data_IF_702256114515
#
_entry.id   IF_702256114515
#
_cell.length_a   1.000
_cell.length_b   1.000
_cell.length_c   1.000
_cell.angle_alpha   90.00
_cell.angle_beta   90.00
_cell.angle_gamma   90.00
#
_symmetry.space_group_name_H-M   'P 1'
#
loop_
_entity.id
_entity.type
_entity.pdbx_description
1 polymer ?
#
# COMPACT_ATOMS: atom_id res chain seq x y z
N UNK A 1 -7.19 12.64 10.94
CA UNK A 1 -6.81 11.87 12.24
C UNK A 1 -6.98 10.40 11.52
N UNK A 2 -7.42 9.86 10.44
CA UNK A 2 -6.95 8.03 10.30
C UNK A 2 -5.93 7.60 11.01
N UNK A 3 -4.36 7.85 9.82
CA UNK A 3 -3.20 7.97 9.91
C UNK A 3 -2.86 8.27 11.92
N UNK A 4 -3.33 8.29 12.41
CA UNK A 4 -2.58 9.18 13.69
C UNK A 4 -3.46 7.73 14.25
N UNK A 5 -4.65 7.26 14.37
CA UNK A 5 -5.22 5.90 14.97
C UNK A 5 -4.26 4.90 14.55
N UNK A 6 -3.78 4.33 13.45
CA UNK A 6 -2.62 3.77 12.93
C UNK A 6 -1.89 3.39 13.61
N UNK A 7 -0.65 4.85 13.90
CA UNK A 7 0.31 5.00 14.91
C UNK A 7 0.49 4.72 16.28
N UNK A 8 -1.14 5.30 16.79
CA UNK A 8 -1.39 4.57 18.15
C UNK A 8 -1.63 3.29 18.20
N UNK A 9 -2.44 2.87 17.39
CA UNK A 9 -2.41 1.20 17.39
C UNK A 9 -1.36 0.09 17.03
N UNK A 10 -0.20 0.73 16.14
CA UNK A 10 0.81 -0.11 15.99
C UNK A 10 1.56 -0.07 17.29
N UNK A 11 2.22 1.09 17.41
CA UNK A 11 2.82 1.69 18.95
C UNK A 11 2.26 0.39 20.15
N UNK A 12 0.88 0.73 19.90
CA UNK A 12 0.43 -0.91 21.54
C UNK A 12 0.40 -1.54 20.69
N UNK A 13 0.20 -2.41 19.43
CA UNK A 13 0.25 -3.59 18.88
C UNK A 13 2.40 -3.95 19.23
N UNK A 14 3.03 -3.25 18.62
CA UNK A 14 4.38 -3.37 19.01
C UNK A 14 4.82 -3.75 20.65
N UNK A 15 4.56 -3.02 21.38
CA UNK A 15 4.26 -2.95 22.91
C UNK A 15 3.94 -4.67 23.57
N UNK A 16 3.06 -5.40 22.60
CA UNK A 16 2.82 -6.79 23.13
C UNK A 16 3.81 -8.22 22.85
N UNK A 17 4.95 -7.13 22.26
CA UNK A 17 5.89 -8.12 21.93
C UNK A 17 7.36 -7.69 22.82
N UNK A 18 7.01 -7.00 23.65
CA UNK A 18 8.31 -6.17 24.95
C UNK A 18 7.72 -7.11 26.00
N UNK A 19 8.57 -6.81 27.10
CA UNK A 19 8.54 -7.71 28.51
C UNK A 19 7.37 -7.10 29.09
N UNK A 20 6.35 -8.09 29.72
CA UNK A 20 5.26 -8.17 30.90
C UNK A 20 5.98 -7.38 32.18
N UNK A 21 6.10 -5.54 31.71
CA UNK A 21 6.63 -4.94 33.40
C UNK A 21 5.27 -4.02 33.50
N UNK A 22 4.85 -3.92 34.46
CA UNK A 22 4.01 -2.91 34.68
C UNK A 22 4.18 -1.94 34.27
N UNK A 23 5.19 -1.32 33.55
CA UNK A 23 4.97 -0.05 32.86
C UNK A 23 4.38 -0.05 31.37
N UNK A 24 4.99 -1.28 30.81
CA UNK A 24 4.77 -1.58 29.76
C UNK A 24 2.94 -1.67 29.55
N UNK A 25 2.26 -2.60 30.89
CA UNK A 25 0.42 -2.61 31.30
C UNK A 25 0.24 -1.32 30.91
N UNK A 26 0.44 -0.53 31.91
CA UNK A 26 0.10 0.78 32.23
C UNK A 26 0.42 1.49 30.93
N UNK A 27 1.63 1.61 29.98
CA UNK A 27 1.30 2.41 28.37
C UNK A 27 0.55 1.57 27.61
N UNK A 28 0.33 0.83 27.59
CA UNK A 28 -0.58 0.01 26.50
C UNK A 28 -1.93 0.23 27.14
N UNK A 29 -2.26 0.17 28.40
CA UNK A 29 -3.69 0.77 28.67
C UNK A 29 -3.93 2.44 28.47
N UNK A 30 -3.12 3.01 28.74
CA UNK A 30 -2.84 4.72 28.09
C UNK A 30 -3.06 4.80 26.28
N UNK A 31 -2.51 3.83 25.56
CA UNK A 31 -2.72 3.80 24.53
C UNK A 31 -3.98 3.37 23.69
N UNK A 32 -4.48 2.34 24.66
CA UNK A 32 -5.97 1.98 24.43
C UNK A 32 -6.94 3.01 24.24
N UNK A 33 -7.03 3.54 25.77
CA UNK A 33 -7.66 5.08 25.65
C UNK A 33 -7.40 6.30 24.96
N UNK A 34 -6.49 6.34 24.42
CA UNK A 34 -6.12 7.25 23.39
C UNK A 34 -6.50 6.84 22.23
N UNK A 35 -6.42 5.61 21.32
CA UNK A 35 -7.13 4.71 20.29
C UNK A 35 -8.70 5.66 20.66
N UNK A 36 -9.15 4.80 21.43
CA UNK A 36 -10.42 5.53 21.65
C UNK A 36 -11.16 6.56 21.68
N UNK A 37 -10.73 7.71 22.65
CA UNK A 37 -10.63 9.27 22.10
C UNK A 37 -10.22 9.03 20.08
N UNK A 38 -9.40 9.24 20.18
CA UNK A 38 -9.16 9.11 18.60
C UNK A 38 -9.98 8.69 17.77
N UNK A 39 -10.81 7.19 17.82
CA UNK A 39 -11.90 6.60 16.99
C UNK A 39 -13.13 7.74 17.18
N UNK A 40 -13.55 8.02 18.45
CA UNK A 40 -14.78 8.78 18.43
C UNK A 40 -14.37 10.08 17.98
N UNK A 41 -13.39 10.55 18.02
CA UNK A 41 -12.80 11.81 17.35
C UNK A 41 -13.81 11.76 15.87
N UNK A 42 -12.82 10.66 15.17
CA UNK A 42 -13.23 10.35 14.01
C UNK A 42 -14.12 9.79 13.93
N UNK A 43 -15.33 9.67 14.31
CA UNK A 43 -16.77 8.82 13.74
C UNK A 43 -17.92 10.43 14.36
N UNK A 44 -17.28 11.20 14.93
CA UNK A 44 -17.83 13.00 15.50
C UNK A 44 -17.36 13.41 13.96
N UNK A 45 -16.10 13.16 13.62
CA UNK A 45 -15.79 13.90 11.93
C UNK A 45 -17.29 13.36 11.08
N UNK A 46 -16.94 11.98 10.72
CA UNK A 46 -17.65 11.55 9.56
C UNK A 46 -19.26 11.69 9.88
N UNK A 47 -19.48 11.85 10.68
CA UNK A 47 -21.45 12.07 11.19
C UNK A 47 -21.46 13.51 10.93
N UNK A 48 -20.16 14.80 11.32
CA UNK A 48 -20.08 15.93 10.31
C UNK A 48 -20.23 15.85 9.32
N UNK A 49 -19.52 15.36 8.47
CA UNK A 49 -19.48 15.22 7.22
C UNK A 49 -20.29 14.91 6.41
N UNK A 50 -21.27 13.91 6.92
CA UNK A 50 -22.67 13.66 6.44
C UNK A 50 -23.76 14.14 6.95
N UNK A 51 -23.69 14.73 7.84
CA UNK A 51 -25.32 15.26 8.39
C UNK A 51 -25.31 16.63 9.11
N UNK A 52 -23.74 17.38 8.70
CA UNK A 52 -23.79 18.62 9.14
C UNK A 52 -24.17 18.73 10.56
N UNK A 53 -24.53 20.29 10.76
CA UNK A 53 -24.89 20.58 12.28
C UNK A 53 -25.75 20.14 13.02
N UNK A 54 -27.20 18.79 12.05
CA UNK A 54 -28.02 18.63 12.65
C UNK A 54 -27.54 16.96 13.65
N UNK A 55 -27.09 17.31 14.25
CA UNK A 55 -26.91 16.34 15.41
C UNK A 55 -27.59 15.71 15.89
N UNK A 56 -29.26 15.65 15.45
CA UNK A 56 -30.32 14.67 15.31
C UNK A 56 -30.05 13.30 14.90
N UNK A 57 -29.64 13.90 13.35
CA UNK A 57 -29.31 12.52 12.40
C UNK A 57 -27.80 11.83 12.46
N UNK A 58 -26.94 12.58 13.11
CA UNK A 58 -25.35 11.67 13.69
C UNK A 58 -26.06 10.07 14.18
N UNK A 59 -25.48 8.97 13.39
CA UNK A 59 -25.22 8.21 13.49
C UNK A 59 -24.05 7.45 13.63
N UNK A 60 -23.20 6.26 14.74
CA UNK A 60 -22.24 5.59 14.31
C UNK A 60 -21.72 5.20 13.21
N UNK A 61 -20.31 5.31 12.95
CA UNK A 61 -19.71 5.25 10.82
C UNK A 61 -20.25 4.08 10.50
N UNK A 62 -20.89 4.09 9.43
CA UNK A 62 -21.34 3.26 8.41
C UNK A 62 -20.32 3.23 7.58
N UNK A 63 -20.39 1.73 6.80
CA UNK A 63 -19.62 1.15 6.07
C UNK A 63 -20.05 0.64 4.57
N UNK A 64 -19.37 0.13 3.67
CA UNK A 64 -20.45 -0.25 2.84
C UNK A 64 -21.09 -1.56 2.72
N UNK A 65 -21.08 -2.56 3.77
CA UNK A 65 -21.78 -3.61 4.41
C UNK A 65 -23.01 -3.17 5.07
N UNK A 66 -23.01 -1.93 5.14
CA UNK A 66 -24.23 -1.33 5.95
C UNK A 66 -25.01 -0.78 4.82
N UNK A 67 -24.50 -0.53 3.63
CA UNK A 67 -25.54 -0.05 2.04
C UNK A 67 -24.67 1.82 2.28
N UNK A 68 -23.30 1.73 3.32
CA UNK A 68 -23.27 3.69 2.70
C UNK A 68 -22.10 3.41 2.05
N UNK A 69 -22.30 4.28 1.72
CA UNK A 69 -21.38 4.78 0.00
C UNK A 69 -20.81 6.33 0.46
N UNK A 70 -19.59 6.68 -0.04
CA UNK A 70 -19.08 7.70 0.17
C UNK A 70 -19.46 8.61 -0.76
N UNK A 71 -20.15 10.07 -0.48
CA UNK A 71 -20.57 11.36 -1.58
C UNK A 71 -19.24 11.54 -2.62
N UNK A 72 -20.36 11.47 -3.87
CA UNK A 72 -19.04 12.11 -4.77
C UNK A 72 -19.64 13.43 -5.05
N UNK A 73 -19.12 14.32 -5.44
CA UNK A 73 -18.72 15.66 -5.21
C UNK A 73 -19.23 15.72 -6.98
N UNK A 74 -20.31 17.02 -7.13
CA UNK A 74 -20.63 17.27 -8.05
C UNK A 74 -20.13 18.05 -9.74
N UNK A 75 -19.37 17.34 -10.34
CA UNK A 75 -18.01 17.58 -11.75
C UNK A 75 -17.48 16.28 -11.30
N UNK A 76 -17.58 15.24 -10.89
CA UNK A 76 -16.89 14.11 -11.33
C UNK A 76 -17.12 13.04 -12.26
N UNK A 77 -17.53 13.91 -13.87
CA UNK A 77 -17.72 13.15 -14.96
C UNK A 77 -16.29 12.95 -15.81
N UNK A 78 -15.60 12.42 -15.86
CA UNK A 78 -14.68 11.61 -16.53
C UNK A 78 -13.49 12.48 -17.01
N UNK A 79 -12.25 12.01 -16.04
CA UNK A 79 -11.18 11.79 -16.72
C UNK A 79 -10.25 10.98 -15.85
N UNK A 80 -10.23 9.55 -16.42
CA UNK A 80 -9.11 8.62 -15.14
C UNK A 80 -7.37 9.17 -15.29
N UNK A 81 -7.40 10.49 -15.76
CA UNK A 81 -6.05 11.08 -16.58
C UNK A 81 -5.26 12.00 -15.83
N UNK A 82 -5.99 12.83 -14.95
CA UNK A 82 -5.33 14.43 -14.52
C UNK A 82 -3.89 13.85 -13.50
N UNK A 83 -3.94 12.82 -12.47
CA UNK A 83 -3.02 12.48 -11.84
C UNK A 83 -1.64 11.72 -12.30
N UNK A 84 -0.86 12.05 -12.65
CA UNK A 84 0.93 11.85 -13.33
C UNK A 84 1.66 12.05 -12.29
N UNK A 85 3.01 11.51 -12.58
CA UNK A 85 4.03 11.95 -12.78
C UNK A 85 4.47 13.43 -13.61
N UNK A 86 4.67 14.45 -12.80
CA UNK A 86 5.01 15.88 -13.28
C UNK A 86 6.17 16.20 -14.28
N UNK A 87 6.05 16.69 -15.75
CA UNK A 87 6.66 16.47 -16.86
C UNK A 87 7.79 17.84 -16.60
N UNK A 88 9.17 17.62 -17.17
CA UNK A 88 10.01 18.63 -17.00
C UNK A 88 10.33 19.30 -15.98
N UNK A 89 10.31 18.56 -15.11
CA UNK A 89 11.57 18.42 -13.55
C UNK A 89 13.18 18.91 -13.96
N UNK A 90 13.69 19.61 -12.92
CA UNK A 90 14.79 20.15 -13.12
C UNK A 90 15.50 19.77 -12.29
N UNK A 91 16.43 18.52 -12.18
CA UNK A 91 17.35 17.93 -11.29
C UNK A 91 18.11 19.13 -10.51
N UNK A 92 18.08 19.00 -8.82
CA UNK A 92 18.89 19.69 -8.82
C UNK A 92 20.26 19.06 -7.72
N UNK A 93 19.85 17.77 -7.83
CA UNK A 93 21.39 16.72 -7.33
C UNK A 93 21.20 14.96 -8.17
N UNK A 94 21.98 14.90 -8.13
CA UNK A 94 22.25 13.97 -9.47
C UNK A 94 23.00 12.97 -8.74
N UNK A 95 22.33 11.44 -8.21
CA UNK A 95 23.39 10.94 -7.62
C UNK A 95 24.05 9.30 -9.24
N UNK A 96 25.43 9.30 -8.89
CA UNK A 96 26.12 8.11 -9.39
C UNK A 96 26.93 7.15 -9.13
N UNK A 97 26.81 6.03 -9.49
CA UNK A 97 28.05 4.54 -8.64
C UNK A 97 29.06 5.09 -8.70
N UNK A 98 30.02 5.64 -9.81
CA UNK A 98 31.13 5.78 -10.17
C UNK A 98 31.43 7.12 -9.86
N UNK A 99 30.98 8.24 -9.11
CA UNK A 99 31.47 9.42 -8.15
C UNK A 99 31.57 10.12 -9.73
N UNK A 100 31.41 10.13 -10.44
CA UNK A 100 31.66 11.55 -11.26
C UNK A 100 30.36 12.51 -10.96
N UNK A 101 29.09 12.21 -10.22
CA UNK A 101 27.75 13.21 -9.96
C UNK A 101 27.85 13.61 -8.59
N UNK A 102 27.15 15.05 -7.99
CA UNK A 102 27.40 15.40 -7.13
C UNK A 102 27.43 14.56 -5.36
N UNK A 103 27.03 13.34 -5.83
CA UNK A 103 26.37 12.64 -4.68
C UNK A 103 26.69 10.73 -5.22
N UNK A 104 27.49 9.97 -4.38
CA UNK A 104 27.58 8.97 -4.53
C UNK A 104 26.58 7.53 -4.02
N UNK A 105 25.85 8.24 -2.98
CA UNK A 105 24.81 7.61 -2.68
C UNK A 105 23.55 8.12 -2.53
N UNK A 106 22.35 7.31 -2.70
CA UNK A 106 20.98 7.84 -2.51
C UNK A 106 20.54 8.57 -1.27
N UNK A 107 21.09 8.44 0.28
CA UNK A 107 20.85 8.58 1.62
C UNK A 107 21.80 10.06 1.62
N UNK A 108 22.66 10.03 0.87
CA UNK A 108 23.59 11.57 0.97
C UNK A 108 22.91 12.63 0.35
N UNK A 109 22.13 12.75 -0.80
CA UNK A 109 21.61 13.42 -2.12
C UNK A 109 19.97 13.49 -0.50
N UNK A 110 19.17 12.40 -0.58
CA UNK A 110 18.27 13.09 0.52
C UNK A 110 18.67 13.80 1.55
N UNK A 111 19.74 13.71 2.47
CA UNK A 111 20.42 14.47 3.58
C UNK A 111 20.95 16.10 2.74
N UNK A 112 21.00 16.26 1.56
CA UNK A 112 21.18 17.65 0.96
C UNK A 112 20.01 18.15 0.74
N UNK A 113 18.78 17.73 0.50
CA UNK A 113 17.43 18.11 0.44
C UNK A 113 17.49 19.35 1.65
N UNK A 114 16.36 20.54 1.24
CA UNK A 114 16.22 21.22 2.87
C UNK A 114 14.90 20.44 3.58
N UNK A 115 15.37 21.19 4.64
CA UNK A 115 13.87 20.40 5.50
C UNK A 115 13.09 21.38 5.56
N UNK A 116 11.58 20.48 5.48
CA UNK A 116 10.45 21.50 5.39
C UNK A 116 10.17 22.61 4.23
N UNK A 117 10.81 22.34 2.70
CA UNK A 117 11.26 23.12 1.96
C UNK A 117 9.47 23.59 1.35
N UNK A 118 8.59 23.80 1.71
CA UNK A 118 7.10 24.18 1.09
C UNK A 118 6.46 23.01 0.04
N UNK A 119 6.14 23.93 -0.72
CA UNK A 119 5.68 23.08 -2.25
C UNK A 119 6.82 22.86 -3.10
N UNK A 120 7.94 23.31 -2.82
CA UNK A 120 9.19 23.48 -3.70
C UNK A 120 9.67 22.00 -3.60
N UNK A 121 9.57 21.21 -5.33
CA UNK A 121 10.07 19.95 -5.04
C UNK A 121 11.87 19.75 -4.89
N UNK A 122 12.18 18.97 -4.56
CA UNK A 122 13.83 18.67 -4.36
C UNK A 122 14.09 17.46 -5.31
N UNK A 123 14.69 17.59 -6.55
CA UNK A 123 14.46 16.33 -7.75
C UNK A 123 15.77 15.72 -7.72
N UNK A 124 16.24 14.39 -7.17
CA UNK A 124 17.47 13.75 -7.26
C UNK A 124 17.07 12.74 -8.28
N UNK A 125 18.10 12.93 -9.13
CA UNK A 125 17.92 12.40 -10.16
C UNK A 125 19.45 11.00 -10.00
N UNK A 126 18.79 9.76 -9.98
CA UNK A 126 19.65 8.74 -9.61
C UNK A 126 19.84 7.55 -10.94
N UNK A 127 21.11 7.61 -11.25
CA UNK A 127 22.14 7.47 -12.59
C UNK A 127 21.31 6.42 -12.46
N UNK A 128 21.53 5.36 -13.31
CA UNK A 128 21.49 3.67 -13.59
C UNK A 128 22.58 2.99 -12.64
N UNK A 129 22.42 1.89 -11.83
CA UNK A 129 23.18 1.32 -11.09
C UNK A 129 22.53 0.51 -10.04
N UNK A 130 22.59 -0.37 -9.46
CA UNK A 130 22.61 -1.02 -8.31
C UNK A 130 23.17 -0.71 -7.04
N UNK A 131 22.14 0.38 -5.65
CA UNK A 131 22.54 0.84 -4.89
C UNK A 131 22.12 0.21 -3.81
N UNK A 132 23.45 -0.51 -3.32
CA UNK A 132 22.65 -1.57 -1.77
C UNK A 132 23.39 -0.61 -0.78
N UNK A 133 22.14 0.12 -0.17
CA UNK A 133 21.68 0.89 1.16
C UNK A 133 20.34 0.97 1.16
N UNK A 134 20.39 1.23 2.62
CA UNK A 134 19.17 1.79 3.82
C UNK A 134 18.72 3.14 3.33
N UNK A 135 17.40 4.11 2.30
CA UNK A 135 17.07 4.70 2.44
C UNK A 135 16.17 5.09 3.13
N UNK A 136 15.89 6.50 4.23
CA UNK A 136 15.13 7.23 4.74
C UNK A 136 14.82 8.11 4.50
N UNK A 137 13.86 8.93 4.11
CA UNK A 137 13.01 10.32 3.98
C UNK A 137 12.52 10.51 5.29
N UNK A 138 13.12 11.11 5.89
CA UNK A 138 12.56 11.30 7.17
C UNK A 138 11.52 12.27 7.40
N UNK A 139 10.48 13.03 8.27
CA UNK A 139 9.27 13.63 7.73
C UNK A 139 9.49 15.20 7.49
N UNK A 140 10.70 15.36 8.09
CA UNK A 140 11.58 16.82 7.94
C UNK A 140 11.05 17.08 6.18
N UNK A 141 11.06 15.92 5.74
CA UNK A 141 11.86 16.23 3.99
C UNK A 141 11.13 15.89 3.26
N UNK A 142 9.93 16.83 3.10
CA UNK A 142 8.53 16.87 2.23
C UNK A 142 8.99 17.51 0.66
N UNK A 143 8.51 16.84 -0.26
CA UNK A 143 8.35 16.91 -1.71
C UNK A 143 10.01 16.36 -2.13
N UNK A 144 10.53 15.43 -2.05
CA UNK A 144 11.61 14.22 -2.25
C UNK A 144 10.86 13.67 -3.29
N UNK A 145 12.15 14.07 -4.64
CA UNK A 145 11.75 13.54 -6.06
C UNK A 145 12.82 12.44 -6.17
N UNK A 146 12.54 10.91 -6.64
CA UNK A 146 13.28 10.37 -7.30
C UNK A 146 12.67 10.04 -8.54
N UNK A 147 14.21 10.49 -9.33
CA UNK A 147 13.45 10.16 -11.25
C UNK A 147 14.87 9.32 -11.33
N UNK A 148 14.85 7.78 -11.64
CA UNK A 148 15.65 6.88 -12.04
C UNK A 148 16.11 7.30 -13.88
N UNK A 149 16.74 5.80 -14.24
CA UNK A 149 17.04 5.75 -15.72
C UNK A 149 16.09 4.90 -16.60
N UNK A 150 15.35 4.07 -15.34
CA UNK A 150 14.17 3.12 -15.58
C UNK A 150 14.12 1.67 -14.66
N UNK A 151 12.86 1.33 -14.76
CA UNK A 151 12.95 0.20 -14.04
C UNK A 151 13.90 -0.92 -14.54
N UNK A 152 14.34 -1.37 -13.54
CA UNK A 152 15.27 -2.62 -13.61
C UNK A 152 16.94 -2.35 -13.62
N UNK A 153 16.69 -0.24 -14.26
CA UNK A 153 18.03 0.03 -14.56
C UNK A 153 18.79 0.88 -13.31
N UNK A 154 17.44 1.54 -12.65
CA UNK A 154 18.00 2.05 -11.45
C UNK A 154 17.56 1.47 -10.33
N UNK A 155 18.78 0.84 -9.36
CA UNK A 155 17.75 0.18 -8.27
C UNK A 155 18.48 -0.15 -7.06
N UNK A 156 17.57 0.00 -5.67
CA UNK A 156 17.77 0.27 -4.46
C UNK A 156 17.41 -0.67 -4.12
N UNK A 157 18.62 -1.57 -3.50
CA UNK A 157 18.55 -3.00 -3.13
C UNK A 157 18.61 -3.03 -1.09
N UNK A 158 18.09 -4.42 -0.48
CA UNK A 158 18.67 -4.46 0.88
C UNK A 158 18.30 -5.63 0.89
N UNK A 159 18.28 -5.89 2.62
CA UNK A 159 18.04 -7.46 2.52
C UNK A 159 17.73 -7.82 4.22
N UNK A 160 17.31 -6.31 5.16
CA UNK A 160 16.46 -6.46 6.01
C UNK A 160 15.13 -6.91 6.20
N UNK A 161 15.03 -8.42 6.80
CA UNK A 161 13.85 -9.09 7.44
C UNK A 161 14.16 -9.34 9.19
N UNK A 162 12.50 -9.99 9.23
CA UNK A 162 12.54 -9.62 10.85
C UNK A 162 13.10 -11.31 11.11
N UNK A 163 13.96 -12.07 11.29
CA UNK A 163 14.42 -12.60 11.84
C UNK A 163 16.24 -12.11 12.56
N UNK A 164 16.60 -11.07 11.94
CA UNK A 164 17.59 -10.61 12.28
C UNK A 164 17.35 -10.12 14.15
N UNK A 165 18.21 -10.26 14.41
CA UNK A 165 17.69 -9.15 16.10
C UNK A 165 17.25 -7.94 16.28
N UNK A 166 16.25 -7.78 16.64
CA UNK A 166 15.89 -6.33 17.23
C UNK A 166 14.84 -5.43 15.82
N UNK A 167 14.96 -6.49 14.82
CA UNK A 167 13.87 -5.81 13.69
C UNK A 167 12.74 -6.37 13.58
N UNK A 168 11.83 -5.27 13.10
CA UNK A 168 10.67 -5.42 13.02
C UNK A 168 10.10 -5.26 11.11
N UNK A 169 9.08 -5.42 11.07
CA UNK A 169 8.40 -5.15 10.35
C UNK A 169 8.69 -3.91 9.09
N UNK A 170 8.63 -3.36 10.42
CA UNK A 170 8.57 -1.68 9.81
C UNK A 170 10.17 -0.97 9.48
N UNK A 171 10.70 -1.47 9.86
CA UNK A 171 12.29 -1.15 10.36
C UNK A 171 12.99 -2.41 9.04
N UNK A 172 12.62 -3.14 8.17
CA UNK A 172 12.84 -3.86 7.26
C UNK A 172 12.92 -3.21 5.99
N UNK A 173 12.15 -2.37 5.69
CA UNK A 173 12.02 -1.50 4.48
C UNK A 173 13.18 -1.08 4.08
N UNK A 174 13.68 -1.73 3.22
CA UNK A 174 14.77 -1.10 2.05
C UNK A 174 14.75 0.65 1.60
N UNK A 175 14.05 0.96 1.48
CA UNK A 175 13.18 2.62 1.15
C UNK A 175 12.07 2.97 2.24
N UNK A 176 11.99 3.82 3.45
CA UNK A 176 11.03 4.02 4.22
C UNK A 176 10.97 5.76 3.88
N UNK A 177 9.59 5.88 3.56
CA UNK A 177 9.28 7.40 3.31
C UNK A 177 8.13 7.61 4.23
N UNK A 178 8.86 8.70 5.06
CA UNK A 178 7.72 9.40 5.79
C UNK A 178 7.54 11.13 5.74
N UNK A 179 8.40 12.03 5.14
CA UNK A 179 7.92 13.33 4.56
C UNK A 179 7.13 13.29 3.39
N UNK A 180 6.10 13.94 3.36
CA UNK A 180 4.99 14.41 2.72
C UNK A 180 4.83 14.79 0.99
N UNK A 181 4.34 14.49 0.30
CA UNK A 181 4.26 14.93 -0.95
C UNK A 181 5.83 14.18 -1.99
N UNK A 182 6.17 12.62 -1.61
CA UNK A 182 7.50 11.96 -1.81
C UNK A 182 6.17 11.70 -3.63
N UNK A 183 7.82 11.72 -4.31
CA UNK A 183 7.43 11.40 -5.42
C UNK A 183 8.78 10.22 -6.50
N UNK A 184 8.08 9.62 -7.05
CA UNK A 184 9.60 8.31 -7.29
C UNK A 184 8.86 8.12 -9.21
N UNK A 185 10.05 8.00 -9.80
CA UNK A 185 9.74 7.77 -11.58
C UNK A 185 10.91 6.95 -11.71
N UNK A 186 10.49 5.54 -12.62
CA UNK A 186 11.56 4.84 -13.44
C UNK A 186 12.65 4.36 -12.16
N UNK A 187 12.30 3.90 -11.28
CA UNK A 187 13.15 3.29 -10.41
C UNK A 187 12.54 2.03 -9.70
N UNK A 188 13.38 0.80 -9.28
CA UNK A 188 13.29 -0.21 -8.55
C UNK A 188 13.62 0.28 -7.18
N UNK A 189 12.67 -0.28 -6.03
CA UNK A 189 13.12 -1.05 -4.69
C UNK A 189 13.13 -2.29 -4.82
N UNK A 190 14.09 -3.02 -4.10
CA UNK A 190 14.61 -4.70 -3.91
C UNK A 190 14.57 -4.91 -2.11
N UNK A 191 13.91 -5.67 -2.08
CA UNK A 191 13.99 -6.35 -0.84
C UNK A 191 15.12 -8.03 -1.08
N UNK A 192 15.86 -8.26 -1.48
CA UNK A 192 16.54 -9.96 -1.83
C UNK A 192 16.28 -10.38 -0.27
N UNK A 193 16.10 -10.19 0.40
CA UNK A 193 16.10 -11.50 2.10
C UNK A 193 16.03 -12.68 1.77
N UNK A 194 16.71 -13.48 1.73
CA UNK A 194 16.57 -14.57 1.68
C UNK A 194 15.70 -15.53 2.23
N UNK A 195 15.45 -17.60 1.43
CA UNK A 195 14.80 -17.93 2.20
C UNK A 195 14.46 -18.23 3.55
N UNK A 196 13.40 -18.30 4.11
CA UNK A 196 12.69 -18.11 5.39
C UNK A 196 12.88 -17.06 6.18
N UNK A 197 13.42 -15.75 5.26
CA UNK A 197 13.53 -14.31 6.18
C UNK A 197 11.91 -13.68 6.63
N UNK A 198 10.78 -14.43 6.04
CA UNK A 198 9.89 -13.55 6.61
C UNK A 198 9.41 -12.35 6.22
N UNK A 199 8.70 -11.73 6.62
CA UNK A 199 8.81 -10.46 6.57
C UNK A 199 9.77 -9.51 5.74
N UNK A 200 10.51 -8.96 4.85
CA UNK A 200 11.03 -8.09 4.08
C UNK A 200 10.87 -7.51 3.52
N UNK A 201 10.72 -5.63 3.54
CA UNK A 201 9.96 -4.70 2.79
C UNK A 201 10.98 -4.03 1.83
N UNK A 202 10.61 -4.03 0.92
CA UNK A 202 11.21 -3.24 -0.70
C UNK A 202 11.33 -1.85 -0.56
N UNK A 203 9.45 -1.56 0.29
CA UNK A 203 9.23 -0.60 -0.18
C UNK A 203 8.28 -0.22 0.98
N UNK A 204 8.36 1.17 1.79
CA UNK A 204 7.61 1.61 2.97
C UNK A 204 6.70 3.04 2.48
N UNK A 205 5.94 3.28 2.86
CA UNK A 205 5.22 4.85 2.67
C UNK A 205 4.40 4.86 3.93
N UNK A 206 4.65 6.22 4.36
CA UNK A 206 4.25 6.71 5.67
C UNK A 206 3.72 8.52 5.13
N UNK A 207 3.92 8.70 3.93
CA UNK A 207 3.49 9.83 3.27
C UNK A 207 2.42 10.03 2.96
N UNK A 208 1.44 11.61 2.62
CA UNK A 208 0.91 12.21 2.46
C UNK A 208 1.09 12.21 0.79
N UNK A 209 0.10 12.20 -0.13
CA UNK A 209 0.44 12.78 -1.85
C UNK A 209 1.24 11.67 -2.36
N UNK A 210 1.93 10.34 -1.47
CA UNK A 210 3.12 9.75 -2.71
C UNK A 210 2.47 8.94 -3.39
N UNK A 211 3.53 9.50 -4.86
CA UNK A 211 3.13 9.65 -6.16
C UNK A 211 3.98 8.22 -6.65
N UNK A 212 3.71 7.23 -7.39
CA UNK A 212 4.74 6.56 -7.82
C UNK A 212 4.37 6.12 -9.21
N UNK A 213 4.90 6.47 -9.94
CA UNK A 213 4.74 6.26 -11.51
C UNK A 213 5.53 4.99 -12.19
N UNK A 214 5.35 4.77 -12.90
CA UNK A 214 6.67 3.57 -13.54
C UNK A 214 7.65 3.27 -12.83
N UNK A 215 7.56 2.54 -10.95
CA UNK A 215 8.35 2.13 -10.66
C UNK A 215 8.37 0.50 -10.45
N UNK A 216 9.02 -0.21 -10.13
CA UNK A 216 9.06 -1.76 -9.79
C UNK A 216 9.73 -2.37 -8.23
N UNK A 217 8.75 -3.27 -7.65
CA UNK A 217 9.11 -3.55 -6.10
C UNK A 217 9.39 -4.57 -6.28
N UNK A 218 10.09 -5.41 -5.84
CA UNK A 218 10.84 -6.51 -6.05
C UNK A 218 11.18 -7.13 -4.38
N UNK A 219 10.14 -8.29 -4.10
CA UNK A 219 10.49 -8.69 -2.48
C UNK A 219 10.06 -10.20 -2.87
N UNK A 220 9.67 -10.49 -1.42
CA UNK A 220 8.72 -12.06 -1.17
C UNK A 220 7.62 -11.40 -0.33
N UNK A 221 7.59 -12.01 1.33
CA UNK A 221 6.42 -11.76 2.13
C UNK A 221 6.87 -10.35 2.32
N UNK A 222 5.71 -9.46 2.29
CA UNK A 222 5.62 -7.79 2.90
C UNK A 222 6.11 -7.07 1.77
N UNK A 223 5.94 -7.44 0.98
CA UNK A 223 7.14 -6.12 -0.07
C UNK A 223 7.02 -4.63 -0.20
N UNK A 224 5.71 -4.40 -0.22
CA UNK A 224 5.12 -3.14 -0.16
C UNK A 224 4.56 -2.76 1.24
N UNK A 225 4.76 -1.89 1.75
CA UNK A 225 3.98 -1.60 3.09
C UNK A 225 3.31 -0.13 2.67
N UNK A 226 2.16 -0.07 1.99
CA UNK A 226 1.59 1.33 1.99
C UNK A 226 0.66 1.71 3.02
N UNK A 227 1.61 1.74 4.29
CA UNK A 227 1.07 1.99 5.70
C UNK A 227 0.29 2.98 6.20
N UNK A 228 0.03 4.37 5.57
CA UNK A 228 -1.01 5.53 5.58
C UNK A 228 -1.19 6.42 5.51
N UNK A 229 -2.13 7.02 5.37
CA UNK A 229 -2.25 8.34 4.45
C UNK A 229 -2.58 7.93 2.90
N UNK A 230 -2.21 9.05 1.67
CA UNK A 230 -2.59 8.82 0.49
C UNK A 230 -2.02 8.35 -0.37
N UNK A 231 -1.76 7.83 -1.18
CA UNK A 231 -0.87 6.99 -2.04
C UNK A 231 -1.29 6.72 -3.52
N UNK A 232 -0.54 6.39 -4.26
CA UNK A 232 -1.14 6.58 -5.76
C UNK A 232 0.05 5.90 -6.23
N UNK A 233 -0.07 4.93 -7.08
CA UNK A 233 1.01 4.17 -7.82
C UNK A 233 0.02 3.68 -9.81
N UNK A 234 1.05 4.38 -10.26
CA UNK A 234 0.73 4.17 -11.92
C UNK A 234 1.79 3.34 -12.65
N UNK A 235 1.01 2.55 -13.28
CA UNK A 235 2.02 1.71 -14.20
C UNK A 235 2.84 1.24 -13.89
N UNK A 236 3.14 0.56 -12.22
CA UNK A 236 4.13 0.08 -11.38
C UNK A 236 4.36 -1.78 -11.95
N UNK A 237 5.11 -1.69 -11.38
CA UNK A 237 5.41 -3.70 -11.33
C UNK A 237 4.91 -3.79 -9.91
N UNK A 238 4.68 -4.50 -9.35
CA UNK A 238 4.84 -4.86 -8.09
C UNK A 238 5.03 -6.83 -7.86
N UNK A 239 5.50 -6.92 -6.99
CA UNK A 239 6.12 -8.46 -7.21
C UNK A 239 6.25 -9.01 -5.59
N UNK A 240 5.41 -9.90 -4.90
CA UNK A 240 5.98 -11.11 -3.92
C UNK A 240 5.14 -12.18 -4.12
N UNK A 241 5.00 -12.27 -2.94
CA UNK A 241 4.18 -13.80 -2.83
C UNK A 241 3.32 -13.55 -1.51
N UNK A 242 3.34 -13.87 -0.40
CA UNK A 242 2.65 -13.93 0.98
C UNK A 242 2.45 -11.89 1.69
N UNK A 243 1.55 -11.47 1.41
CA UNK A 243 0.50 -10.54 1.85
C UNK A 243 1.51 -9.42 1.38
N UNK A 244 1.88 -9.50 0.30
CA UNK A 244 2.69 -8.45 -0.61
C UNK A 244 2.70 -7.00 -1.22
N UNK A 245 1.32 -6.41 -1.13
CA UNK A 245 0.83 -5.25 -0.40
C UNK A 245 0.13 -5.12 0.86
N UNK A 246 0.17 -4.66 1.46
CA UNK A 246 -0.06 -4.55 3.52
C UNK A 246 0.39 -3.24 3.34
N UNK A 247 -0.81 -2.93 4.86
CA UNK A 247 -0.64 -1.45 5.48
C UNK A 247 -2.16 -1.24 5.49
N UNK A 248 -2.17 0.44 6.25
CA UNK A 248 -3.86 1.10 5.98
C UNK A 248 -3.85 2.40 5.22
N UNK A 249 -3.34 2.66 4.06
CA UNK A 249 -3.11 3.72 3.28
C UNK A 249 -4.61 3.11 2.77
N UNK A 250 -4.96 5.10 2.34
CA UNK A 250 -5.98 4.62 1.08
C UNK A 250 -4.63 4.84 -0.56
N UNK A 251 -5.23 4.28 -1.02
CA UNK A 251 -3.82 3.78 -2.01
C UNK A 251 -4.55 3.30 -3.24
N UNK A 252 -4.51 4.03 -4.69
CA UNK A 252 -4.79 3.56 -5.93
C UNK A 252 -3.92 2.87 -5.93
N UNK A 253 -3.70 2.00 -6.84
CA UNK A 253 -2.77 1.35 -7.96
C UNK A 253 -3.59 1.45 -9.19
N UNK A 254 -2.76 1.78 -10.26
CA UNK A 254 -3.77 1.98 -11.52
C UNK A 254 -2.78 1.55 -12.37
N UNK A 255 -2.88 0.56 -13.50
CA UNK A 255 -2.71 -0.01 -14.87
C UNK A 255 -1.43 -0.71 -14.21
N UNK A 256 -0.92 -1.07 -13.38
CA UNK A 256 -0.23 -1.54 -12.53
C UNK A 256 -0.29 -3.66 -13.20
N UNK A 257 1.08 -4.09 -13.41
CA UNK A 257 1.22 -5.55 -12.86
C UNK A 257 1.43 -5.96 -11.86
N UNK A 258 0.63 -6.89 -11.22
CA UNK A 258 0.52 -7.32 -10.00
C UNK A 258 1.20 -8.66 -10.18
N UNK A 259 2.26 -9.27 -10.06
CA UNK A 259 3.10 -10.84 -9.93
C UNK A 259 3.30 -11.22 -8.78
N UNK A 260 2.72 -12.64 -8.93
CA UNK A 260 2.94 -13.43 -7.85
C UNK A 260 4.01 -14.52 -8.19
N UNK A 261 5.37 -14.56 -7.29
CA UNK A 261 6.58 -14.70 -7.12
C UNK A 261 6.49 -16.36 -6.40
N UNK A 262 7.18 -17.59 -7.10
CA UNK A 262 6.99 -18.76 -6.00
C UNK A 262 8.24 -18.09 -4.43
N UNK A 263 7.56 -19.21 -3.58
CA UNK A 263 8.32 -18.57 -2.49
C UNK A 263 9.60 -19.59 -2.92
N UNK A 264 10.67 -18.88 -1.60
CA UNK A 264 12.11 -19.43 -2.22
C UNK A 264 12.25 -21.12 -1.58
N UNK A 265 11.87 -21.52 -0.94
CA UNK A 265 11.85 -22.89 -0.24
C UNK A 265 10.62 -23.98 -0.29
N UNK A 266 11.48 -25.19 -1.16
CA UNK A 266 10.42 -26.34 -1.67
C UNK A 266 9.21 -25.54 -2.25
N UNK A 267 9.90 -24.49 -3.70
CA UNK A 267 8.52 -23.71 -4.60
C UNK A 267 7.50 -25.10 -5.43
N UNK A 268 7.91 -25.90 -5.50
CA UNK A 268 7.35 -27.17 -6.27
C UNK A 268 6.04 -27.47 -5.14
N UNK A 269 6.37 -27.73 -4.04
CA UNK A 269 5.19 -28.02 -3.18
C UNK A 269 3.75 -27.21 -3.03
N UNK A 270 4.13 -26.13 -3.84
CA UNK A 270 2.80 -24.83 -3.56
C UNK A 270 2.33 -24.50 -2.44
N UNK A 271 1.30 -23.52 -2.33
CA UNK A 271 1.30 -22.48 -0.96
C UNK A 271 -0.01 -21.53 -1.01
N UNK A 272 -0.26 -21.26 -0.35
CA UNK A 272 -0.89 -19.82 -0.05
C UNK A 272 -0.53 -18.66 -0.03
N UNK A 273 -1.05 -18.21 -1.16
CA UNK A 273 -0.53 -16.49 -1.79
C UNK A 273 -1.63 -15.72 -1.58
N UNK A 274 -1.61 -14.50 -0.53
CA UNK A 274 -2.54 -13.14 -0.53
C UNK A 274 -1.74 -12.18 -1.45
N UNK A 275 -2.49 -11.57 -2.28
CA UNK A 275 -1.64 -10.10 -2.61
C UNK A 275 -2.24 -9.34 -1.80
N UNK A 276 -3.13 -9.14 -1.21
CA UNK A 276 -3.73 -8.32 0.07
C UNK A 276 -3.42 -8.66 0.95
N UNK A 277 -3.36 -7.60 2.23
CA UNK A 277 -3.42 -7.65 3.46
C UNK A 277 -3.57 -6.51 4.28
N UNK A 278 -5.27 -5.70 4.08
CA UNK A 278 -5.10 -4.31 4.29
C UNK A 278 -5.84 -4.73 5.44
N UNK A 279 -4.88 -3.31 6.20
CA UNK A 279 -5.43 -3.28 7.51
C UNK A 279 -6.18 -2.02 8.38
N UNK A 280 -7.07 -1.70 7.82
CA UNK A 280 -8.45 -1.01 8.31
C UNK A 280 -9.15 -1.46 9.49
N UNK A 281 -8.39 -0.83 10.58
CA UNK A 281 -8.67 -0.68 12.43
C UNK A 281 -10.39 -0.51 12.49
N UNK A 282 -11.31 0.80 11.82
CA UNK A 282 -12.07 1.41 12.77
C UNK A 282 -13.01 1.76 11.37
N UNK A 283 -14.27 1.63 11.13
CA UNK A 283 -15.02 1.66 10.20
C UNK A 283 -15.22 3.48 9.77
N UNK A 284 -14.73 4.18 10.32
CA UNK A 284 -14.72 5.83 10.14
C UNK A 284 -13.05 6.30 9.43
N UNK A 285 -12.39 5.29 9.45
CA UNK A 285 -10.78 5.33 8.21
C UNK A 285 -11.63 5.61 7.18
N UNK A 286 -11.10 5.94 6.41
CA UNK A 286 -11.25 5.97 4.56
C UNK A 286 -9.98 5.20 3.60
N UNK A 287 -9.39 4.49 4.67
CA UNK A 287 -8.42 4.08 4.48
C UNK A 287 -8.91 2.48 3.61
N UNK A 288 -7.62 1.79 2.53
CA UNK A 288 -8.49 0.79 1.55
C UNK A 288 -7.58 0.88 0.90
N UNK A 289 -7.29 -0.33 0.08
CA UNK A 289 -6.56 -0.63 -1.53
C UNK A 289 -7.90 -0.53 -2.60
N UNK A 290 -7.58 0.31 -3.74
CA UNK A 290 -8.65 -0.04 -4.95
C UNK A 290 -7.33 -0.12 -5.98
N UNK A 291 -7.77 -1.47 -6.92
CA UNK A 291 -6.82 -1.52 -7.55
C UNK A 291 -7.48 -1.06 -9.52
N UNK A 292 -7.33 -0.30 -10.24
CA UNK A 292 -8.05 0.05 -11.44
C UNK A 292 -7.22 -0.34 -12.23
N UNK A 293 -7.59 -0.86 -13.15
CA UNK A 293 -7.12 -2.15 -14.28
C UNK A 293 -6.05 -2.19 -14.48
N UNK A 294 -5.69 -3.16 -13.50
CA UNK A 294 -4.61 -4.04 -13.30
C UNK A 294 -4.50 -4.99 -14.03
N UNK A 295 -3.49 -5.67 -14.11
CA UNK A 295 -3.30 -6.61 -14.54
C UNK A 295 -2.44 -7.80 -13.06
N UNK A 296 -3.32 -9.20 -12.80
CA UNK A 296 -3.01 -9.84 -11.60
C UNK A 296 -2.31 -11.00 -12.25
N UNK A 297 -1.27 -10.98 -12.37
CA UNK A 297 -0.47 -12.63 -12.74
C UNK A 297 0.36 -13.28 -11.97
N UNK A 298 1.27 -14.02 -12.11
CA UNK A 298 2.28 -14.60 -11.70
C UNK A 298 3.74 -14.63 -12.41
N UNK A 299 4.95 -14.48 -12.23
CA UNK A 299 6.00 -14.17 -12.42
C UNK A 299 5.80 -15.30 -13.84
N UNK A 300 7.31 -15.37 -14.47
CA UNK A 300 7.23 -16.09 -15.46
C UNK A 300 7.43 -17.93 -14.95
N UNK A 301 8.60 -17.80 -14.06
CA UNK A 301 8.71 -18.60 -12.93
C UNK A 301 8.00 -19.03 -12.03
N UNK A 302 6.83 -18.65 -11.45
CA UNK A 302 5.34 -18.94 -11.16
C UNK A 302 4.97 -20.02 -11.87
N UNK A 303 4.26 -19.15 -12.89
CA UNK A 303 3.78 -20.00 -13.79
C UNK A 303 3.78 -20.98 -14.36
N UNK A 304 4.88 -21.17 -14.56
CA UNK A 304 5.83 -22.65 -15.08
C UNK A 304 5.36 -23.72 -13.91
N UNK A 305 5.39 -23.02 -12.37
CA UNK A 305 5.05 -23.92 -11.38
C UNK A 305 3.87 -24.30 -11.19
N UNK A 306 2.99 -23.45 -11.24
CA UNK A 306 1.40 -23.52 -11.37
C UNK A 306 0.91 -24.02 -12.31
N UNK A 307 1.29 -24.00 -13.63
CA UNK A 307 0.89 -25.05 -14.87
C UNK A 307 1.13 -26.40 -15.19
N UNK A 308 2.27 -26.44 -13.87
CA UNK A 308 2.72 -28.29 -13.47
C UNK A 308 1.93 -28.92 -12.46
N UNK A 309 1.56 -27.93 -11.45
CA UNK A 309 0.78 -28.88 -10.55
C UNK A 309 -0.64 -27.52 -9.99
N UNK A 310 -1.36 -27.53 -10.49
CA UNK A 310 -2.23 -25.88 -10.14
C UNK A 310 -3.25 -25.99 -8.62
N UNK A 311 -2.98 -27.25 -8.22
CA UNK A 311 -3.65 -28.17 -7.40
C UNK A 311 -3.34 -27.95 -5.57
N UNK A 312 -1.65 -27.71 -6.05
CA UNK A 312 -1.35 -27.10 -4.68
C UNK A 312 -0.46 -25.61 -4.53
N UNK A 313 -0.79 -24.85 -5.94
CA UNK A 313 -0.49 -23.35 -5.37
C UNK A 313 -1.57 -22.67 -5.79
N UNK A 314 -2.11 -21.74 -4.71
CA UNK A 314 -3.10 -21.33 -3.81
C UNK A 314 -3.02 -19.76 -3.97
N UNK A 315 -3.71 -18.89 -4.75
CA UNK A 315 -3.41 -17.75 -4.85
C UNK A 315 -4.53 -16.72 -4.55
N UNK A 316 -4.97 -15.43 -3.71
CA UNK A 316 -5.88 -14.99 -3.35
C UNK A 316 -5.65 -13.49 -3.56
N UNK A 317 -7.31 -12.81 -4.07
CA UNK A 317 -7.11 -11.39 -3.62
C UNK A 317 -6.58 -10.97 -2.91
N UNK A 318 -7.07 -11.31 -1.33
CA UNK A 318 -6.35 -10.78 -0.16
C UNK A 318 -6.74 -11.72 0.76
N UNK A 319 -6.72 -11.38 2.19
CA UNK A 319 -7.18 -11.63 3.70
C UNK A 319 -7.01 -10.69 4.79
N UNK A 320 -8.01 -10.42 5.30
CA UNK A 320 -8.21 -9.40 6.27
C UNK A 320 -7.44 -9.13 7.29
N UNK A 321 -6.30 -8.20 7.50
CA UNK A 321 -5.26 -8.58 8.43
C UNK A 321 -5.79 -7.25 9.67
N UNK A 322 -7.13 -6.91 9.37
CA UNK A 322 -7.62 -6.12 10.41
C UNK A 322 -9.47 -6.27 9.99
N UNK A 323 -9.83 -5.76 11.29
CA UNK A 323 -11.31 -5.89 11.52
C UNK A 323 -12.18 -5.58 10.18
N UNK A 324 -11.89 -4.40 10.15
CA UNK A 324 -12.70 -3.39 8.92
C UNK A 324 -12.06 -3.41 7.71
N UNK A 325 -11.24 -4.55 7.28
CA UNK A 325 -9.97 -4.70 5.94
C UNK A 325 -10.84 -4.48 4.61
N UNK A 326 -10.47 -3.22 3.75
CA UNK A 326 -11.29 -2.88 2.76
C UNK A 326 -9.95 -2.62 1.62
N UNK A 327 -10.21 -3.94 0.77
CA UNK A 327 -9.76 -3.90 -0.81
C UNK A 327 -10.49 -4.14 -1.98
N UNK A 328 -10.65 -3.58 -3.52
CA UNK A 328 -11.47 -3.59 -4.40
C UNK A 328 -11.05 -3.79 -5.89
N UNK A 329 -11.09 -4.41 -6.51
CA UNK A 329 -10.66 -4.68 -7.69
C UNK A 329 -11.23 -4.52 -8.73
N UNK A 330 -11.31 -2.99 -9.40
CA UNK A 330 -12.02 -3.15 -10.76
C UNK A 330 -11.55 -2.76 -12.11
N UNK A 331 -12.43 -3.77 -13.03
CA UNK A 331 -11.63 -3.56 -14.16
C UNK A 331 -10.51 -4.22 -14.46
N UNK A 332 -10.19 -5.31 -13.30
CA UNK A 332 -8.89 -5.81 -13.59
C UNK A 332 -8.76 -7.11 -14.45
N UNK A 333 -7.33 -7.25 -14.90
CA UNK A 333 -7.26 -8.63 -15.78
C UNK A 333 -6.77 -9.57 -14.94
N UNK A 334 -7.67 -10.91 -14.77
CA UNK A 334 -7.41 -11.43 -13.68
C UNK A 334 -6.83 -12.95 -14.59
N UNK A 335 -5.74 -13.55 -14.54
CA UNK A 335 -5.21 -14.87 -14.93
C UNK A 335 -5.56 -15.65 -14.26
N UNK A 336 -5.46 -17.00 -14.60
CA UNK A 336 -6.05 -18.41 -14.40
C UNK A 336 -5.44 -18.92 -12.78
N UNK A 337 -4.79 -18.52 -11.98
CA UNK A 337 -3.91 -18.58 -11.32
C UNK A 337 -4.65 -18.16 -9.73
N UNK A 338 -5.30 -17.33 -9.90
CA UNK A 338 -6.51 -17.03 -8.69
C UNK A 338 -7.53 -17.79 -8.57
N UNK A 339 -7.08 -17.95 -7.16
CA UNK A 339 -8.60 -19.56 -6.34
C UNK A 339 -10.07 -18.85 -6.48
N UNK A 340 -10.62 -19.99 -7.12
CA UNK A 340 -12.03 -19.49 -7.33
C UNK A 340 -13.08 -19.12 -5.92
N UNK A 341 -12.34 -19.59 -4.69
CA UNK A 341 -12.94 -18.43 -3.67
C UNK A 341 -12.49 -17.54 -3.57
N UNK A 342 -11.31 -16.83 -4.26
CA UNK A 342 -10.95 -15.36 -4.36
C UNK A 342 -10.43 -14.76 -2.74
N UNK A 343 -10.84 -15.38 -2.09
CA UNK A 343 -10.56 -14.51 -0.48
C UNK A 343 -10.30 -15.47 0.58
N UNK A 344 -9.27 -15.18 1.29
CA UNK A 344 -8.88 -16.25 2.07
C UNK A 344 -8.80 -15.63 3.63
N UNK A 345 -9.38 -16.23 4.57
CA UNK A 345 -10.14 -15.95 5.81
C UNK A 345 -8.84 -15.36 6.76
N UNK A 346 -8.83 -14.46 7.55
CA UNK A 346 -7.49 -14.39 8.46
C UNK A 346 -7.28 -15.88 9.55
N UNK A 347 -8.32 -15.74 9.88
CA UNK A 347 -8.63 -16.84 11.01
C UNK A 347 -9.68 -17.01 11.61
N UNK A 348 -10.77 -18.12 11.04
CA UNK A 348 -11.88 -18.58 11.78
C UNK A 348 -12.72 -17.31 10.83
N UNK A 349 -13.88 -16.94 11.93
CA UNK A 349 -14.80 -16.24 11.36
C UNK A 349 -14.33 -14.49 11.15
N UNK A 350 -12.96 -14.32 11.78
CA UNK A 350 -12.67 -13.10 12.05
C UNK A 350 -12.78 -11.68 11.11
N UNK A 351 -13.20 -10.61 10.86
CA UNK A 351 -13.46 -9.86 10.26
C UNK A 351 -14.36 -10.44 8.88
N UNK A 352 -15.07 -11.26 9.05
CA UNK A 352 -16.06 -11.85 7.75
C UNK A 352 -17.10 -11.17 7.93
N UNK A 353 -17.92 -10.17 8.89
CA UNK A 353 -19.14 -9.72 8.84
C UNK A 353 -18.74 -8.09 8.67
N UNK A 354 -17.32 -7.87 8.79
CA UNK A 354 -17.36 -5.93 9.13
C UNK A 354 -16.33 -5.76 7.56
N UNK A 355 -15.24 -6.52 7.25
CA UNK A 355 -14.20 -6.09 6.29
C UNK A 355 -15.04 -5.92 4.52
N UNK A 356 -14.58 -4.99 3.85
CA UNK A 356 -15.04 -4.66 2.45
C UNK A 356 -14.07 -5.50 1.08
N UNK A 357 -14.47 -6.27 1.02
CA UNK A 357 -13.76 -6.95 -0.49
C UNK A 357 -14.54 -6.81 -2.00
N UNK A 358 -14.62 -6.26 -2.51
CA UNK A 358 -15.06 -6.19 -3.87
C UNK A 358 -15.02 -6.13 -5.02
N UNK A 359 -15.32 -6.69 -5.64
CA UNK A 359 -14.83 -6.83 -7.32
C UNK A 359 -16.31 -6.08 -8.26
N UNK A 360 -15.85 -5.45 -9.53
CA UNK A 360 -16.53 -5.36 -10.52
C UNK A 360 -15.76 -5.01 -11.52
N UNK A 361 -16.43 -5.67 -12.83
CA UNK A 361 -15.50 -5.39 -14.08
C UNK A 361 -14.66 -6.02 -14.09
N UNK A 362 -14.19 -7.26 -13.67
CA UNK A 362 -12.96 -7.61 -13.57
C UNK A 362 -12.94 -9.26 -15.10
N UNK A 363 -11.50 -8.86 -16.02
CA UNK A 363 -11.73 -10.03 -16.53
C UNK A 363 -10.69 -10.94 -16.80
N UNK A 364 -10.83 -12.13 -17.59
CA UNK A 364 -10.09 -12.53 -17.40
C UNK A 364 -10.24 -14.25 -17.23
N UNK A 365 -9.52 -15.20 -16.68
CA UNK A 365 -9.98 -16.53 -16.06
C UNK A 365 -10.02 -16.64 -14.80
N UNK A 366 -9.31 -15.63 -14.02
CA UNK A 366 -9.53 -15.91 -12.80
C UNK A 366 -10.55 -15.23 -11.81
N UNK A 367 -11.03 -14.04 -13.02
CA UNK A 367 -12.41 -12.91 -12.66
C UNK A 367 -14.11 -13.83 -12.20
N UNK A 368 -13.75 -15.26 -12.74
CA UNK A 368 -15.01 -16.22 -12.29
C UNK A 368 -15.37 -15.62 -11.02
N UNK A 369 -16.82 -15.23 -10.51
CA UNK A 369 -17.28 -15.00 -9.35
C UNK A 369 -18.09 -16.06 -8.76
N UNK A 370 -18.71 -17.21 -9.48
CA UNK A 370 -19.40 -18.04 -9.28
C UNK A 370 -19.29 -18.83 -8.04
N UNK A 371 -17.64 -18.96 -7.37
CA UNK A 371 -17.67 -20.01 -6.78
C UNK A 371 -16.81 -19.17 -5.44
N UNK A 372 -17.23 -17.69 -5.31
CA UNK A 372 -16.25 -16.91 -4.03
C UNK A 372 -16.86 -17.24 -2.89
N UNK A 373 -16.02 -16.83 -2.40
CA UNK A 373 -16.44 -16.91 -0.66
C UNK A 373 -18.09 -16.02 -0.25
N UNK A 374 -18.54 -16.54 0.46
CA UNK A 374 -20.12 -15.34 0.55
C UNK A 374 -20.24 -14.33 1.18
N UNK A 375 -19.00 -14.54 1.90
CA UNK A 375 -18.77 -13.11 2.32
C UNK A 375 -17.95 -11.86 1.31
N UNK A 376 -17.45 -12.64 -0.16
CA UNK A 376 -17.29 -11.67 -0.51
C UNK A 376 -18.36 -10.36 -1.45
N UNK A 377 -17.82 -9.70 -2.36
CA UNK A 377 -18.97 -8.53 -2.34
C UNK A 377 -18.98 -8.00 -3.81
N UNK A 378 -20.21 -7.69 -4.25
CA UNK A 378 -20.25 -7.35 -5.57
C UNK A 378 -20.29 -5.71 -5.65
N UNK A 379 -19.28 -4.39 -6.41
CA UNK A 379 -19.36 -3.59 -6.16
C UNK A 379 -20.88 -3.03 -6.82
N UNK A 380 -21.76 -2.06 -6.60
CA UNK A 380 -22.40 -2.16 -7.86
C UNK A 380 -21.99 -0.95 -8.74
N UNK A 381 -22.90 -1.28 -10.14
CA UNK A 381 -22.66 -0.52 -11.17
C UNK A 381 -22.64 1.23 -10.77
N UNK A 382 -23.24 1.75 -9.48
CA UNK A 382 -23.91 2.91 -9.51
C UNK A 382 -22.89 3.61 -8.53
N UNK A 383 -21.95 2.65 -7.52
CA UNK A 383 -21.14 3.17 -6.40
C UNK A 383 -19.55 2.79 -7.45
N UNK A 384 -19.34 2.33 -8.59
CA UNK A 384 -18.05 2.00 -8.79
C UNK A 384 -17.08 3.10 -8.93
N UNK A 385 -17.72 4.51 -8.88
CA UNK A 385 -17.15 5.35 -9.31
C UNK A 385 -16.84 6.42 -7.92
N UNK A 386 -17.23 5.49 -6.63
CA UNK A 386 -16.70 6.13 -5.63
C UNK A 386 -14.97 5.99 -5.33
N UNK A 387 -15.05 4.93 -5.80
CA UNK A 387 -13.12 4.08 -5.83
C UNK A 387 -12.05 4.83 -7.41
N UNK A 388 -13.04 5.94 -7.68
CA UNK A 388 -12.11 6.69 -8.37
C UNK A 388 -11.09 7.01 -7.67
N UNK A 389 -9.54 7.82 -8.53
CA UNK A 389 -8.67 8.01 -8.02
C UNK A 389 -8.78 9.71 -7.75
N UNK A 390 -10.11 10.51 -8.16
CA UNK A 390 -10.80 11.56 -7.89
C UNK A 390 -11.24 11.61 -6.46
N UNK A 391 -12.27 10.44 -6.59
CA UNK A 391 -12.90 10.33 -5.20
C UNK A 391 -12.21 9.87 -4.04
N UNK A 392 -11.28 8.42 -4.40
CA UNK A 392 -11.03 8.02 -3.18
C UNK A 392 -9.92 8.21 -2.61
N UNK A 393 -8.83 9.16 -3.26
CA UNK A 393 -7.90 10.10 -2.51
C UNK A 393 -7.75 11.50 -2.93
N UNK A 394 -8.81 12.08 -3.47
CA UNK A 394 -8.63 13.32 -3.67
C UNK A 394 -7.88 14.25 -4.23
N UNK A 395 -7.46 13.17 -5.62
CA UNK A 395 -6.73 13.84 -6.54
C UNK A 395 -6.19 15.33 -7.24
N UNK A 396 -7.64 16.16 -6.81
CA UNK A 396 -7.72 17.24 -7.07
C UNK A 396 -6.84 17.99 -6.06
N UNK A 397 -6.61 17.79 -5.03
CA UNK A 397 -5.45 18.38 -3.50
C UNK A 397 -4.46 18.26 -4.06
N UNK A 398 -3.67 17.15 -5.02
CA UNK A 398 -2.25 16.70 -5.31
C UNK A 398 -1.98 17.78 -6.04
N UNK A 399 -3.03 18.28 -6.99
CA UNK A 399 -2.78 19.64 -8.26
C UNK A 399 -1.90 20.56 -7.84
N UNK A 400 -2.68 21.23 -6.58
CA UNK A 400 -2.30 22.52 -5.53
C UNK A 400 -0.96 22.38 -5.18
N UNK A 401 0.00 21.23 -5.32
CA UNK A 401 1.05 21.14 -5.28
C UNK A 401 2.38 20.80 -5.82
N UNK A 402 1.24 20.62 -6.99
CA UNK A 402 2.23 20.53 -8.37
C UNK A 402 2.70 21.63 -9.06
N UNK A 403 2.31 23.11 -8.80
CA UNK A 403 2.45 23.85 -9.88
C UNK A 403 3.29 24.92 -8.99
#
# INVERSE_FOLDING_TARGET
MSAALVYQYDTWSALKYVNDTTQVGETMSFLDGLIHVTSNALSMMVSYDNFGDDLASWIPPATERDGFWEKTGPGMGSDPGVLGFPSGLKEDVTVCKDGKCGYKTVQDAVNAAPDNNGARKFVIKISEGVYEETVRIPFEKNNVVFVGDGMGKTVITGSLNVGMPGMTTYNTATVGVVGDGFMARDITFQNTAGPDAHQAVAFRSDSDFSLLENCEFLGNQDTLYAHGLRQFYKSCRIQGNVDFIFGNSASVFQDCEILIAPRQVNPEKGEKNAVTAQGRIDPSQSAGFVFLNCLINGTEEYMKLYKANPKVHKNFLGRPWKDYSRTVFIGCNMEALITPDGWLPWSGDFALQTLYYGEAKNTGLGSDRSQRVSWSSEIPDEHVHVYSVANFIQADEWALMSG
#
